data_IF_970365871102
#
_entry.id   IF_970365871102
#
_cell.length_a   1.000
_cell.length_b   1.000
_cell.length_c   1.000
_cell.angle_alpha   90.00
_cell.angle_beta   90.00
_cell.angle_gamma   90.00
#
_symmetry.space_group_name_H-M   'P 1'
#
loop_
_entity.id
_entity.type
_entity.pdbx_description
1 polymer ?
#
# COMPACT_ATOMS: atom_id res chain seq x y z
N UNK A 1 -6.86 -9.34 15.48
CA UNK A 1 -7.09 -9.50 17.08
C UNK A 1 -6.13 -9.41 17.34
N UNK A 2 -4.84 -9.91 17.06
CA UNK A 2 -3.30 -10.19 18.18
C UNK A 2 -2.80 -8.80 17.98
N UNK A 3 -3.61 -7.67 17.45
CA UNK A 3 -3.07 -5.89 17.06
C UNK A 3 -3.75 -5.45 17.93
N UNK A 4 -4.90 -6.62 18.70
CA UNK A 4 -5.98 -5.03 19.42
C UNK A 4 -7.30 -4.23 18.70
N UNK A 5 -7.32 -4.69 17.70
CA UNK A 5 -8.64 -4.54 16.54
C UNK A 5 -9.61 -5.10 17.03
N UNK A 6 -10.66 -4.38 17.15
CA UNK A 6 -12.15 -4.65 17.12
C UNK A 6 -12.83 -5.03 15.72
N UNK A 7 -12.99 -6.30 15.87
CA UNK A 7 -13.74 -6.74 14.08
C UNK A 7 -15.23 -7.80 14.58
N UNK A 8 -16.07 -7.11 13.91
CA UNK A 8 -17.28 -7.64 13.77
C UNK A 8 -17.84 -9.05 13.60
N UNK A 9 -16.47 -9.65 13.00
CA UNK A 9 -16.30 -11.02 12.26
C UNK A 9 -15.17 -10.73 11.30
N UNK A 10 -14.90 -11.67 10.30
CA UNK A 10 -14.00 -11.93 9.21
C UNK A 10 -15.18 -12.91 8.18
N UNK A 11 -14.96 -12.11 6.99
CA UNK A 11 -14.84 -12.53 5.93
C UNK A 11 -13.65 -12.88 5.24
N UNK A 12 -13.55 -14.10 5.06
CA UNK A 12 -12.41 -14.73 4.26
C UNK A 12 -12.29 -13.81 2.71
N UNK A 13 -11.30 -13.79 2.17
CA UNK A 13 -11.35 -13.76 0.60
C UNK A 13 -11.38 -14.43 -0.71
N UNK A 14 -10.62 -14.21 -1.68
CA UNK A 14 -10.93 -14.96 -2.62
C UNK A 14 -10.63 -16.59 -2.63
N UNK A 15 -10.67 -17.07 -3.18
CA UNK A 15 -9.99 -18.78 -2.97
C UNK A 15 -8.51 -18.15 -3.78
N UNK A 16 -7.40 -19.02 -3.05
CA UNK A 16 -6.69 -19.06 -3.88
C UNK A 16 -6.15 -19.68 -5.47
N UNK A 17 -5.78 -18.84 -6.00
CA UNK A 17 -4.98 -19.74 -7.17
C UNK A 17 -3.34 -19.81 -7.16
N UNK A 18 -3.32 -21.38 -7.84
CA UNK A 18 -1.99 -21.13 -7.66
C UNK A 18 -0.86 -21.45 -9.11
N UNK A 19 -1.76 -21.21 -9.90
CA UNK A 19 -1.32 -20.82 -11.82
C UNK A 19 -2.27 -20.23 -12.10
N UNK A 20 -1.24 -19.10 -13.35
CA UNK A 20 -2.57 -18.31 -14.03
C UNK A 20 -3.53 -18.70 -14.35
N UNK A 21 -4.74 -18.27 -14.95
CA UNK A 21 -5.95 -19.25 -15.43
C UNK A 21 -5.97 -18.54 -16.82
N UNK A 22 -5.91 -19.98 -17.47
CA UNK A 22 -5.95 -19.29 -19.18
C UNK A 22 -7.25 -19.30 -19.48
N UNK A 23 -8.52 -19.54 -19.03
CA UNK A 23 -9.77 -19.60 -19.99
C UNK A 23 -10.54 -18.53 -18.87
N UNK A 24 -9.66 -17.14 -18.86
CA UNK A 24 -10.28 -15.68 -18.35
C UNK A 24 -11.13 -14.77 -19.56
N UNK A 25 -11.91 -15.03 -19.22
CA UNK A 25 -12.71 -13.93 -20.08
C UNK A 25 -12.34 -13.08 -21.11
N UNK A 26 -11.42 -12.12 -20.77
CA UNK A 26 -10.43 -11.29 -20.99
C UNK A 26 -9.36 -11.71 -21.68
N UNK A 27 -8.71 -13.34 -21.77
CA UNK A 27 -7.58 -13.57 -21.75
C UNK A 27 -6.70 -14.16 -21.73
N UNK A 28 -5.58 -14.99 -21.79
CA UNK A 28 -4.58 -15.26 -21.00
C UNK A 28 -4.36 -14.76 -19.68
N UNK A 29 -3.93 -14.67 -18.92
CA UNK A 29 -3.81 -14.41 -17.36
C UNK A 29 -2.64 -14.03 -17.88
N UNK A 30 -1.54 -14.39 -18.35
CA UNK A 30 0.07 -14.14 -18.74
C UNK A 30 0.20 -13.00 -19.24
N UNK A 31 -0.83 -12.45 -20.00
CA UNK A 31 -0.42 -11.42 -21.24
C UNK A 31 -0.93 -10.32 -20.42
N UNK A 32 -1.75 -10.23 -19.31
CA UNK A 32 -2.06 -9.10 -18.43
C UNK A 32 -1.15 -8.63 -17.03
N UNK A 33 -0.56 -10.14 -16.27
CA UNK A 33 0.14 -10.20 -15.30
C UNK A 33 1.85 -9.05 -15.59
N UNK A 34 2.09 -9.03 -16.61
CA UNK A 34 3.26 -8.66 -17.44
C UNK A 34 3.86 -7.46 -16.83
N UNK A 35 3.94 -6.71 -16.43
CA UNK A 35 4.82 -5.33 -16.20
C UNK A 35 4.25 -4.05 -16.54
N UNK A 36 5.04 -3.54 -17.18
CA UNK A 36 4.84 -1.80 -18.17
C UNK A 36 3.78 -2.46 -19.18
N UNK A 37 3.17 -3.54 -19.97
CA UNK A 37 2.74 -3.81 -21.26
C UNK A 37 1.11 -3.69 -20.46
N UNK A 38 0.69 -3.26 -19.53
CA UNK A 38 -0.80 -2.64 -19.15
C UNK A 38 -1.15 -1.78 -19.61
N UNK A 39 -0.43 -0.76 -19.31
CA UNK A 39 -0.16 0.79 -20.20
C UNK A 39 -0.02 1.11 -21.43
N UNK A 40 -0.65 2.07 -22.24
CA UNK A 40 -0.23 2.74 -23.67
C UNK A 40 0.43 4.16 -23.09
N UNK A 41 0.71 4.25 -23.63
CA UNK A 41 1.69 5.65 -23.95
C UNK A 41 1.36 6.69 -23.01
N UNK A 42 0.05 7.42 -22.70
CA UNK A 42 -0.08 8.11 -21.79
C UNK A 42 -0.87 7.63 -20.64
N UNK A 43 -0.43 6.38 -19.81
CA UNK A 43 -0.96 5.71 -19.11
C UNK A 43 -2.65 4.97 -18.55
N UNK A 44 -3.14 5.21 -20.12
CA UNK A 44 -3.86 4.13 -20.54
C UNK A 44 -4.16 2.79 -20.29
N UNK A 45 -5.01 2.18 -19.63
CA UNK A 45 -5.02 0.65 -19.64
C UNK A 45 -4.73 -0.08 -20.75
N UNK A 46 -4.24 -0.95 -21.50
CA UNK A 46 -4.37 -1.82 -22.50
C UNK A 46 -5.60 -2.80 -22.09
N UNK A 47 -5.56 -3.26 -20.56
CA UNK A 47 -6.54 -3.90 -20.55
C UNK A 47 -7.77 -3.34 -19.59
N UNK A 48 -8.25 -2.61 -19.54
CA UNK A 48 -9.38 -2.36 -18.88
C UNK A 48 -10.18 -3.06 -17.69
N UNK A 49 -10.56 -4.67 -18.10
CA UNK A 49 -11.10 -5.13 -17.46
C UNK A 49 -10.73 -5.64 -16.36
N UNK A 50 -9.03 -6.16 -16.56
CA UNK A 50 -8.72 -7.07 -15.57
C UNK A 50 -8.31 -5.57 -14.70
N UNK A 51 -7.81 -4.60 -14.71
CA UNK A 51 -7.85 -3.44 -13.84
C UNK A 51 -9.23 -3.18 -12.71
N UNK A 52 -10.00 -3.57 -13.59
CA UNK A 52 -11.25 -3.10 -12.55
C UNK A 52 -11.88 -4.53 -11.79
N UNK A 53 -10.82 -6.31 -12.62
CA UNK A 53 -10.90 -6.85 -11.80
C UNK A 53 -10.33 -7.45 -10.61
N UNK A 54 -8.74 -6.84 -10.45
CA UNK A 54 -8.10 -6.75 -9.66
C UNK A 54 -7.94 -5.66 -8.57
N UNK A 55 -9.12 -4.68 -9.09
CA UNK A 55 -9.00 -3.42 -8.11
C UNK A 55 -7.88 -2.51 -8.34
N UNK A 56 -7.44 -2.44 -7.20
CA UNK A 56 -5.96 -1.62 -7.20
C UNK A 56 -4.71 -2.11 -7.38
N UNK A 57 -4.32 -2.77 -8.53
CA UNK A 57 -3.31 -3.51 -9.40
C UNK A 57 -2.65 -1.88 -10.04
N UNK A 58 -3.48 -0.92 -10.35
CA UNK A 58 -2.72 -0.36 -11.03
C UNK A 58 -2.34 1.19 -10.39
N UNK A 59 -2.25 0.91 -8.87
CA UNK A 59 -2.22 2.23 -8.69
C UNK A 59 -1.01 2.18 -7.65
N UNK A 60 0.21 2.68 -7.96
CA UNK A 60 1.57 2.50 -7.16
C UNK A 60 1.59 3.15 -5.95
N UNK A 61 2.03 3.25 -4.86
CA UNK A 61 1.97 3.65 -3.45
C UNK A 61 3.14 4.40 -4.01
N UNK A 62 4.10 4.27 -4.29
CA UNK A 62 5.09 5.35 -4.39
C UNK A 62 5.00 6.23 -5.64
N UNK A 63 3.85 6.28 -6.62
CA UNK A 63 3.85 7.26 -7.83
C UNK A 63 3.78 6.39 -8.72
N UNK A 64 3.19 6.89 -10.24
CA UNK A 64 3.28 6.14 -11.73
C UNK A 64 4.91 5.92 -11.45
N UNK A 65 4.47 4.53 -12.15
CA UNK A 65 6.19 3.63 -12.37
C UNK A 65 7.38 3.95 -11.09
N UNK A 66 6.93 3.70 -9.99
CA UNK A 66 7.80 4.50 -8.72
C UNK A 66 8.09 5.88 -8.63
N UNK A 67 7.77 6.69 -9.37
CA UNK A 67 8.11 8.21 -9.55
C UNK A 67 7.46 8.88 -8.53
N UNK A 68 7.86 9.27 -7.64
CA UNK A 68 7.12 9.94 -6.32
C UNK A 68 6.42 11.37 -7.05
N UNK A 69 5.32 10.73 -7.93
CA UNK A 69 5.04 12.76 -8.29
C UNK A 69 3.39 12.70 -8.09
N UNK A 70 2.92 13.67 -7.06
CA UNK A 70 1.34 13.17 -6.12
C UNK A 70 0.62 13.69 -7.27
N UNK A 71 0.55 14.29 -8.23
CA UNK A 71 -0.44 14.47 -9.04
C UNK A 71 -0.69 13.87 -10.30
N UNK A 72 0.15 13.07 -10.41
CA UNK A 72 0.36 12.11 -11.43
C UNK A 72 -0.35 10.79 -10.64
N UNK A 73 0.27 10.66 -9.68
CA UNK A 73 -0.72 9.22 -8.54
C UNK A 73 -2.35 9.52 -8.43
N UNK A 74 -2.32 10.76 -8.18
CA UNK A 74 -4.07 11.28 -8.42
C UNK A 74 -5.20 10.90 -9.67
N UNK A 75 -4.16 11.00 -11.01
CA UNK A 75 -4.45 10.92 -12.25
C UNK A 75 -5.04 9.09 -12.23
N UNK A 76 -4.08 8.31 -12.08
CA UNK A 76 -3.84 7.00 -11.72
C UNK A 76 -5.24 6.67 -10.79
N UNK A 77 -5.33 7.17 -9.67
CA UNK A 77 -6.66 6.87 -8.47
C UNK A 77 -7.38 7.03 -9.14
N UNK A 78 -8.15 8.47 -9.46
CA UNK A 78 -9.00 8.73 -10.34
C UNK A 78 -9.28 7.99 -11.15
N UNK A 79 -8.98 7.32 -12.21
CA UNK A 79 -9.16 6.47 -13.54
C UNK A 79 -9.22 5.26 -12.77
N UNK A 80 -8.67 4.38 -11.50
CA UNK A 80 -8.79 3.13 -11.08
C UNK A 80 -9.67 3.52 -10.17
N UNK A 81 -10.55 4.10 -9.40
CA UNK A 81 -11.44 4.17 -8.71
C UNK A 81 -12.42 4.67 -9.29
N UNK A 82 -12.57 5.44 -10.55
CA UNK A 82 -13.89 5.24 -11.47
C UNK A 82 -14.27 4.09 -12.33
N UNK A 83 -13.40 3.38 -12.48
CA UNK A 83 -13.33 1.58 -13.40
C UNK A 83 -14.77 0.92 -11.61
N UNK A 84 -14.48 1.42 -10.79
CA UNK A 84 -14.79 0.60 -10.08
C UNK A 84 -16.00 1.36 -9.27
N UNK A 85 -16.46 2.54 -10.23
CA UNK A 85 -17.59 2.71 -10.20
C UNK A 85 -17.44 3.81 -8.84
N UNK A 86 -16.74 4.46 -8.30
CA UNK A 86 -16.21 5.21 -7.13
C UNK A 86 -15.96 6.87 -7.39
N UNK A 87 -17.39 7.51 -7.17
CA UNK A 87 -16.76 9.31 -7.12
C UNK A 87 -15.03 9.46 -6.25
N UNK A 88 -14.73 10.73 -6.39
CA UNK A 88 -13.76 10.97 -5.24
C UNK A 88 -14.32 11.19 -4.04
N UNK A 89 -15.28 11.07 -3.37
CA UNK A 89 -15.83 11.16 -1.86
C UNK A 89 -15.54 10.35 -1.42
N UNK A 90 -16.42 8.80 -2.12
CA UNK A 90 -16.30 7.10 -1.74
C UNK A 90 -14.80 7.02 -1.92
N UNK A 91 -13.81 7.14 -2.74
CA UNK A 91 -12.47 7.25 -2.94
C UNK A 91 -11.70 7.59 -1.51
N UNK A 92 -11.98 8.79 -1.46
CA UNK A 92 -11.21 9.54 -0.62
C UNK A 92 -11.64 8.71 0.97
N UNK A 93 -12.60 8.77 1.22
CA UNK A 93 -13.58 7.92 2.38
C UNK A 93 -13.08 6.27 3.04
N UNK A 94 -12.93 5.31 1.24
CA UNK A 94 -12.22 4.56 1.33
C UNK A 94 -10.38 4.54 1.66
N UNK A 95 -9.48 5.26 0.88
CA UNK A 95 -8.49 5.61 1.25
C UNK A 95 -8.20 5.63 2.63
N UNK A 96 -8.88 6.76 3.02
CA UNK A 96 -8.62 7.42 4.67
C UNK A 96 -9.50 6.26 5.44
N UNK A 97 -10.25 5.57 5.24
CA UNK A 97 -10.25 4.48 6.51
C UNK A 97 -9.65 3.35 6.31
N UNK A 98 -8.76 3.13 5.23
CA UNK A 98 -8.11 1.97 4.45
C UNK A 98 -6.90 2.08 5.90
N UNK A 99 -6.87 3.23 5.66
CA UNK A 99 -5.36 3.98 6.09
C UNK A 99 -5.11 4.44 7.74
N UNK A 100 -6.23 4.35 8.07
CA UNK A 100 -6.64 4.51 9.50
C UNK A 100 -5.82 3.58 10.37
N UNK A 101 -5.98 2.65 10.19
CA UNK A 101 -5.61 0.88 10.79
C UNK A 101 -4.41 0.78 10.14
N UNK A 102 -3.12 -0.03 11.43
CA UNK A 102 -2.22 -0.99 10.93
C UNK A 102 -1.19 0.18 10.31
N UNK A 103 0.05 -0.40 9.41
CA UNK A 103 0.97 -0.14 9.30
C UNK A 103 1.24 -0.74 7.84
N UNK A 104 2.50 -0.42 7.06
CA UNK A 104 3.11 -1.17 6.06
C UNK A 104 4.44 -1.19 6.52
N UNK A 105 5.07 -2.26 5.89
CA UNK A 105 6.42 -3.16 6.05
C UNK A 105 7.36 -3.20 5.82
N UNK A 106 8.56 -2.27 5.64
CA UNK A 106 10.00 -2.05 4.94
C UNK A 106 10.56 -1.93 5.63
N UNK A 107 11.10 -2.94 6.29
CA UNK A 107 11.99 -2.76 8.17
C UNK A 107 13.48 -3.39 7.70
N UNK A 108 14.16 -3.28 6.21
CA UNK A 108 15.41 -3.35 6.43
C UNK A 108 15.22 -3.52 4.50
N UNK A 109 16.72 -3.46 4.12
CA UNK A 109 17.04 -3.71 3.24
C UNK A 109 15.99 -4.72 1.91
N UNK A 110 15.99 -4.19 0.43
CA UNK A 110 14.83 -5.22 -0.53
C UNK A 110 15.42 -6.45 -0.86
N UNK A 111 16.79 -6.53 -0.50
CA UNK A 111 17.40 -7.63 -1.31
C UNK A 111 17.62 -8.65 0.05
N UNK A 112 17.08 -8.79 0.98
CA UNK A 112 16.19 -9.46 1.93
C UNK A 112 15.27 -10.23 1.68
N UNK A 113 14.31 -10.02 0.89
CA UNK A 113 13.21 -10.17 0.38
C UNK A 113 13.13 -11.32 -0.70
N UNK A 114 12.99 -12.22 -0.29
CA UNK A 114 12.73 -13.69 -0.94
C UNK A 114 12.19 -13.85 -2.27
N UNK A 115 11.45 -15.07 -3.06
CA UNK A 115 10.55 -15.15 -3.50
C UNK A 115 9.02 -14.72 -3.70
N UNK A 116 8.72 -14.20 -4.42
CA UNK A 116 7.01 -13.71 -4.92
C UNK A 116 6.58 -15.17 -3.73
N UNK A 117 5.18 -15.21 -3.33
CA UNK A 117 4.14 -15.75 -2.50
C UNK A 117 3.87 -16.99 -3.67
N UNK A 118 3.59 -17.05 -4.76
CA UNK A 118 3.19 -17.79 -5.71
C UNK A 118 4.49 -18.50 -6.01
N UNK A 119 5.46 -18.11 -6.45
CA UNK A 119 7.07 -18.72 -6.51
C UNK A 119 7.45 -19.35 -5.10
N UNK A 120 6.79 -19.11 -4.30
CA UNK A 120 7.47 -19.60 -2.78
C UNK A 120 6.70 -20.79 -2.48
N UNK A 121 7.19 -22.16 -1.83
CA UNK A 121 7.11 -23.47 -1.47
C UNK A 121 5.55 -23.37 -0.45
N UNK A 122 5.20 -24.28 -1.11
CA UNK A 122 3.45 -24.24 0.05
C UNK A 122 3.43 -24.18 1.25
N UNK A 123 4.37 -24.42 2.00
CA UNK A 123 4.41 -24.13 3.49
C UNK A 123 4.41 -22.51 3.54
N UNK A 124 4.95 -21.77 2.86
CA UNK A 124 5.19 -20.50 3.16
C UNK A 124 3.94 -19.17 2.37
N UNK A 125 3.36 -20.26 1.15
CA UNK A 125 2.53 -19.28 0.73
C UNK A 125 1.31 -18.66 1.85
N UNK A 126 0.65 -17.81 1.72
CA UNK A 126 -0.31 -16.81 2.60
C UNK A 126 0.49 -15.97 3.66
N UNK A 127 1.55 -16.31 3.83
CA UNK A 127 2.40 -15.65 4.81
C UNK A 127 3.10 -14.39 4.69
N UNK A 128 2.83 -14.02 3.28
CA UNK A 128 3.70 -12.99 2.49
C UNK A 128 4.94 -13.56 1.94
N UNK A 129 5.80 -11.92 1.95
CA UNK A 129 7.08 -12.22 1.20
C UNK A 129 8.28 -13.09 2.64
N UNK A 130 8.71 -14.12 2.29
CA UNK A 130 9.61 -14.34 3.11
C UNK A 130 10.72 -13.18 3.27
N UNK A 131 11.74 -13.30 4.28
CA UNK A 131 12.42 -12.51 4.20
C UNK A 131 13.88 -12.60 4.92
N UNK A 132 14.83 -12.51 4.72
CA UNK A 132 15.97 -13.09 5.72
C UNK A 132 16.40 -11.72 6.62
N UNK A 133 15.67 -11.09 6.69
CA UNK A 133 15.84 -9.75 7.73
C UNK A 133 15.48 -10.30 8.82
N UNK A 134 16.88 -10.19 9.97
CA UNK A 134 16.26 -10.25 11.21
C UNK A 134 15.33 -11.90 11.83
N UNK A 135 14.28 -11.18 12.11
CA UNK A 135 13.36 -12.77 12.59
C UNK A 135 12.60 -12.85 10.94
N UNK A 136 12.70 -12.42 9.66
CA UNK A 136 11.82 -12.53 8.81
C UNK A 136 10.64 -12.05 9.44
N UNK A 137 9.67 -11.52 10.52
CA UNK A 137 8.77 -11.07 10.74
C UNK A 137 8.28 -10.16 11.92
N UNK A 138 7.27 -9.73 12.09
CA UNK A 138 6.78 -9.05 12.95
C UNK A 138 7.69 -7.31 12.60
N UNK A 139 8.12 -6.61 13.47
CA UNK A 139 9.10 -5.52 13.50
C UNK A 139 10.32 -5.74 12.30
N UNK A 140 10.77 -6.89 12.08
CA UNK A 140 11.65 -7.33 10.66
C UNK A 140 11.21 -7.49 9.54
N UNK A 141 9.70 -7.47 9.50
CA UNK A 141 8.85 -7.76 7.89
C UNK A 141 9.48 -6.92 7.10
N UNK A 142 9.50 -7.37 6.35
CA UNK A 142 9.68 -6.73 4.40
C UNK A 142 8.61 -7.30 3.15
N UNK A 143 7.70 -6.34 3.28
CA UNK A 143 6.39 -6.86 2.54
C UNK A 143 6.01 -5.94 0.92
N UNK A 144 5.50 -5.01 1.61
CA UNK A 144 5.16 -3.67 0.66
C UNK A 144 7.02 -2.75 0.41
N UNK A 145 7.60 -2.77 1.23
CA UNK A 145 8.86 -2.29 1.08
C UNK A 145 8.55 -0.87 1.10
N UNK A 146 7.31 -0.39 2.14
CA UNK A 146 7.22 0.76 2.25
C UNK A 146 7.22 0.61 3.94
N UNK A 147 7.43 1.57 4.61
CA UNK A 147 7.34 1.34 6.36
C UNK A 147 6.77 2.62 6.72
N UNK A 148 5.82 2.66 6.95
CA UNK A 148 4.44 3.81 6.95
C UNK A 148 3.13 3.18 8.13
N UNK A 149 3.08 4.05 8.93
CA UNK A 149 2.10 4.27 9.64
C UNK A 149 1.13 5.30 9.64
N UNK A 150 0.32 5.81 9.93
CA UNK A 150 -0.87 6.97 9.35
C UNK A 150 -0.83 7.58 10.75
N UNK A 151 -1.28 6.64 11.54
CA UNK A 151 -2.32 7.39 12.96
C UNK A 151 -1.35 7.28 13.79
N UNK A 152 -2.23 7.86 14.97
CA UNK A 152 -1.56 7.78 16.49
C UNK A 152 -2.45 6.92 17.01
N UNK A 153 -3.66 6.22 16.44
CA UNK A 153 -4.79 4.96 16.85
C UNK A 153 -4.94 4.57 15.91
N UNK A 154 -4.38 3.31 15.77
CA UNK A 154 -3.97 2.65 14.16
C UNK A 154 -4.83 1.60 14.68
N UNK A 155 -5.47 1.17 15.76
CA UNK A 155 -6.50 0.09 15.85
C UNK A 155 -7.49 0.84 16.03
N UNK A 156 -7.90 2.14 15.62
CA UNK A 156 -9.24 2.75 16.03
C UNK A 156 -10.23 3.90 15.08
N UNK A 157 -10.92 3.76 14.26
CA UNK A 157 -11.85 4.43 13.67
C UNK A 157 -11.12 5.69 14.52
N UNK A 158 -11.17 7.07 13.37
CA UNK A 158 -10.76 8.54 13.51
C UNK A 158 -10.21 9.05 12.58
N UNK A 159 -10.64 10.64 12.71
CA UNK A 159 -9.80 11.64 11.76
C UNK A 159 -8.07 11.79 11.62
N UNK A 160 -7.73 11.12 12.25
CA UNK A 160 -6.17 11.39 12.68
C UNK A 160 -5.41 11.50 10.87
N UNK A 161 -5.75 9.90 10.11
CA UNK A 161 -5.45 10.49 8.76
C UNK A 161 -5.21 12.00 8.19
N UNK A 162 -6.38 12.18 8.23
CA UNK A 162 -6.45 13.90 7.66
C UNK A 162 -5.63 14.77 8.37
N UNK A 163 -5.80 14.64 9.92
CA UNK A 163 -5.72 15.62 10.81
C UNK A 163 -3.60 15.59 10.63
N UNK A 164 -3.22 14.18 10.25
CA UNK A 164 -1.80 14.50 10.09
C UNK A 164 -1.54 14.71 8.80
N UNK A 165 -2.42 14.19 7.78
CA UNK A 165 -1.96 14.89 5.91
C UNK A 165 -2.12 16.54 6.08
N UNK A 166 -2.70 17.21 6.01
CA UNK A 166 -3.46 18.35 6.42
C UNK A 166 -2.53 19.02 7.23
N UNK A 167 -2.07 18.85 8.82
CA UNK A 167 -1.51 18.97 9.67
C UNK A 167 0.02 19.56 9.39
N UNK A 168 0.63 18.30 9.11
CA UNK A 168 2.09 18.60 8.52
C UNK A 168 2.72 19.49 7.33
N UNK A 169 3.47 19.80 6.77
CA UNK A 169 4.53 19.87 6.01
C UNK A 169 5.24 18.87 5.76
N UNK A 170 5.22 18.21 4.36
CA UNK A 170 6.04 16.62 3.95
C UNK A 170 7.08 17.10 3.24
N UNK A 171 7.92 15.91 3.13
CA UNK A 171 9.18 15.87 2.21
C UNK A 171 9.19 14.73 2.48
N UNK A 172 10.01 14.48 0.89
CA UNK A 172 10.31 12.53 0.26
C UNK A 172 11.57 12.23 1.20
N UNK A 173 10.89 11.37 1.55
CA UNK A 173 12.12 10.32 1.97
C UNK A 173 11.96 8.53 1.64
N UNK A 174 12.96 7.93 1.93
CA UNK A 174 12.83 6.28 1.92
C UNK A 174 12.66 5.40 2.59
N UNK A 175 12.01 4.33 2.25
CA UNK A 175 11.83 3.40 3.77
C UNK A 175 13.14 2.72 3.89
N UNK A 176 13.13 1.89 4.91
CA UNK A 176 14.54 0.94 4.71
C UNK A 176 15.19 0.24 3.87
N UNK A 177 14.10 -0.55 3.32
CA UNK A 177 13.86 -1.21 2.50
C UNK A 177 14.34 -0.41 1.02
N UNK A 178 14.21 1.06 0.50
CA UNK A 178 14.18 1.95 -0.26
C UNK A 178 13.44 2.38 -0.90
N UNK A 179 12.03 1.76 -0.74
CA UNK A 179 11.29 2.97 -1.22
C UNK A 179 10.46 4.26 -1.04
N UNK A 180 9.81 5.06 -1.88
CA UNK A 180 9.60 5.98 -1.84
C UNK A 180 8.67 6.54 -0.59
N UNK A 181 8.48 7.30 0.27
CA UNK A 181 7.63 8.06 1.17
C UNK A 181 7.82 8.99 1.91
N UNK A 182 6.89 9.42 2.20
CA UNK A 182 7.20 11.35 3.03
C UNK A 182 6.72 10.99 4.39
N UNK A 183 8.21 11.78 4.81
CA UNK A 183 7.75 12.06 6.21
C UNK A 183 7.29 13.98 6.54
N UNK A 184 7.40 14.28 8.18
CA UNK A 184 7.11 15.37 8.31
C UNK A 184 8.33 16.39 8.14
N UNK A 185 8.39 17.22 7.44
CA UNK A 185 9.40 18.38 7.52
C UNK A 185 10.03 18.62 8.47
N UNK A 186 11.19 19.02 8.91
CA UNK A 186 11.98 19.08 10.16
C UNK A 186 11.71 18.21 11.68
N UNK A 187 11.53 16.91 11.53
CA UNK A 187 11.26 15.89 12.33
C UNK A 187 9.70 16.20 13.24
N UNK A 188 8.74 17.00 12.45
CA UNK A 188 7.57 17.45 13.35
C UNK A 188 6.95 16.15 13.57
N UNK A 189 6.34 15.90 14.91
CA UNK A 189 4.99 14.80 14.94
C UNK A 189 6.29 13.75 15.67
N UNK A 190 7.70 13.79 15.51
CA UNK A 190 8.21 12.86 16.71
C UNK A 190 7.80 12.22 17.40
N UNK A 191 7.56 10.90 17.44
CA UNK A 191 7.26 10.53 18.68
C UNK A 191 5.60 10.20 19.22
N UNK A 192 4.76 11.08 17.98
CA UNK A 192 3.50 10.84 17.65
C UNK A 192 3.26 9.74 17.17
N UNK A 193 3.39 8.44 16.55
CA UNK A 193 2.90 7.72 16.42
C UNK A 193 3.92 6.17 17.14
N UNK A 194 2.57 5.21 18.01
CA UNK A 194 3.06 4.26 18.02
C UNK A 194 3.73 3.30 17.44
N UNK A 195 4.85 2.59 18.02
CA UNK A 195 5.00 1.12 17.06
C UNK A 195 4.41 0.09 17.33
N UNK A 196 3.96 -0.84 15.91
CA UNK A 196 3.27 -2.04 16.23
C UNK A 196 3.71 -3.06 16.72
N UNK A 197 4.97 -3.00 16.68
CA UNK A 197 5.56 -4.31 17.21
C UNK A 197 6.24 -4.09 19.12
N UNK A 198 6.94 -2.89 19.03
CA UNK A 198 7.44 -2.11 20.55
C UNK A 198 7.07 -1.18 21.04
N UNK A 199 6.17 -1.30 22.10
CA UNK A 199 5.49 -0.58 23.09
C UNK A 199 6.24 0.60 23.30
N UNK A 200 7.58 0.24 23.56
CA UNK A 200 8.36 1.30 23.99
C UNK A 200 8.83 2.38 23.38
N UNK A 201 8.59 2.12 21.71
CA UNK A 201 9.42 2.96 20.26
C UNK A 201 8.06 3.91 20.23
N UNK A 202 8.21 4.34 19.72
CA UNK A 202 7.17 5.35 18.60
C UNK A 202 8.31 6.30 17.81
N UNK A 203 6.85 6.84 16.63
CA UNK A 203 7.38 7.41 15.07
C UNK A 203 7.12 8.51 15.06
N UNK A 204 8.03 9.25 13.79
CA UNK A 204 6.47 10.53 13.05
C UNK A 204 5.66 9.68 12.34
N UNK A 205 4.41 10.08 12.21
CA UNK A 205 3.78 9.42 10.99
C UNK A 205 4.44 9.65 9.31
N UNK A 206 4.08 8.86 8.54
CA UNK A 206 3.89 8.92 7.38
C UNK A 206 3.18 8.63 6.15
N UNK A 207 3.84 9.08 5.21
CA UNK A 207 2.23 9.22 3.81
C UNK A 207 2.99 8.40 2.64
N UNK A 208 2.16 7.79 1.79
CA UNK A 208 2.64 7.34 0.77
C UNK A 208 2.12 8.58 -0.18
N UNK A 209 2.88 8.04 -1.61
CA UNK A 209 2.66 9.47 -2.51
C UNK A 209 1.41 9.43 -2.97
N UNK A 210 0.61 8.37 -2.80
CA UNK A 210 -0.94 8.35 -3.29
C UNK A 210 -1.53 9.05 -2.07
N UNK A 211 -1.15 9.04 -0.62
CA UNK A 211 -1.88 9.63 0.60
C UNK A 211 -1.55 11.07 0.04
N UNK A 212 -0.26 11.83 0.00
CA UNK A 212 0.24 13.03 -0.84
C UNK A 212 -1.38 13.64 -1.81
N UNK A 213 -1.27 12.73 -2.57
CA UNK A 213 -1.81 13.02 -3.80
C UNK A 213 -3.57 14.11 -3.43
N UNK A 214 -4.10 12.74 -2.42
CA UNK A 214 -4.98 13.66 -1.77
C UNK A 214 -5.01 14.82 -1.17
N UNK A 215 -4.16 15.40 -0.83
CA UNK A 215 -3.88 17.08 -0.39
C UNK A 215 -3.95 18.08 -1.47
N UNK A 216 -2.73 17.52 -2.64
CA UNK A 216 -2.62 18.88 -3.59
C UNK A 216 -3.73 18.41 -4.59
N UNK A 217 -3.91 17.41 -5.13
CA UNK A 217 -5.43 16.77 -6.25
C UNK A 217 -6.40 18.31 -5.85
N UNK A 218 -6.45 19.14 -6.96
CA UNK A 218 -7.46 19.91 -6.58
C UNK A 218 -9.17 19.54 -6.57
#
# INVERSE_FOLDING_TARGET
ESMGFKTFGFAGGREDVWEPDQDVYWGEETTWLGGDKRYSGERDLENPLAAVQMGLIYVNPEGPNGNPDPLAAARDIRETFARMAMDDEETVALIAGGHTFGKTHGAGPADHVGADPEAAGLENQGLGWVSSFGTGAGGDAITSGLEVTWTSTPTRWSNNFFWNLFGYEWELTKSPAGAHQWQPKNGAGAGSIPDAHDKSKRRAPSMLTTDIALRVDP
#
